data_IF_233232527313
#
_entry.id   IF_233232527313
#
_cell.length_a   1.000
_cell.length_b   1.000
_cell.length_c   1.000
_cell.angle_alpha   90.00
_cell.angle_beta   90.00
_cell.angle_gamma   90.00
#
_symmetry.space_group_name_H-M   'P 1'
#
loop_
_entity.id
_entity.type
_entity.pdbx_description
1 polymer ?
#
# COMPACT_ATOMS: atom_id res chain seq x y z
N UNK A 1 15.25 23.46 2.67
CA UNK A 1 15.27 22.51 4.62
C UNK A 1 14.58 21.79 4.14
N UNK A 2 15.08 20.23 4.36
CA UNK A 2 14.32 19.42 4.40
C UNK A 2 12.93 18.81 5.46
N UNK A 3 11.80 18.56 5.03
CA UNK A 3 11.06 18.73 5.68
C UNK A 3 11.17 17.79 7.09
N UNK A 4 10.47 17.77 8.22
CA UNK A 4 10.61 16.58 9.62
C UNK A 4 9.96 15.89 8.82
N UNK A 5 9.92 14.60 9.72
CA UNK A 5 9.07 13.15 9.38
C UNK A 5 7.52 13.88 9.64
N UNK A 6 7.32 14.39 10.65
CA UNK A 6 5.54 14.82 10.92
C UNK A 6 5.29 15.65 10.00
N UNK A 7 5.86 16.89 9.46
CA UNK A 7 5.68 18.02 8.30
C UNK A 7 5.41 16.81 7.32
N UNK A 8 5.91 15.93 6.90
CA UNK A 8 6.06 14.96 5.78
C UNK A 8 4.69 13.81 5.52
N UNK A 9 4.18 13.50 7.38
CA UNK A 9 3.20 12.72 7.12
C UNK A 9 2.24 13.50 6.80
N UNK A 10 2.14 14.99 7.29
CA UNK A 10 0.71 15.54 7.22
C UNK A 10 0.95 16.21 5.82
N UNK A 11 1.35 16.81 5.14
CA UNK A 11 1.15 17.74 4.15
C UNK A 11 0.62 16.58 2.74
N UNK A 12 0.83 15.27 3.02
CA UNK A 12 0.07 14.80 1.76
C UNK A 12 0.74 14.43 0.37
N UNK A 13 -0.37 14.57 -0.62
CA UNK A 13 0.90 15.06 -1.73
C UNK A 13 1.49 16.88 -1.77
N UNK A 14 2.50 16.53 -1.98
CA UNK A 14 3.48 18.20 -1.89
C UNK A 14 2.93 18.84 -3.54
N UNK A 15 3.06 19.97 -2.44
CA UNK A 15 2.46 20.97 -3.76
C UNK A 15 3.22 21.37 -5.18
N UNK A 16 4.52 21.03 -5.00
CA UNK A 16 5.74 21.28 -5.95
C UNK A 16 5.96 19.38 -6.29
N UNK A 17 6.07 19.38 -7.64
CA UNK A 17 6.79 18.36 -8.16
C UNK A 17 8.03 17.86 -7.37
N UNK A 18 8.27 16.88 -6.35
CA UNK A 18 9.61 16.85 -5.91
C UNK A 18 10.01 16.11 -6.98
N UNK A 19 11.96 16.09 -6.89
CA UNK A 19 12.82 15.94 -7.40
C UNK A 19 12.34 14.12 -7.30
N UNK A 20 13.54 13.37 -8.60
CA UNK A 20 13.27 11.77 -8.25
C UNK A 20 13.75 11.17 -7.23
N UNK A 21 13.31 10.58 -6.01
CA UNK A 21 14.17 10.16 -5.23
C UNK A 21 15.64 9.10 -5.34
N UNK A 22 16.82 9.25 -5.43
CA UNK A 22 17.78 8.22 -5.14
C UNK A 22 17.40 6.69 -5.42
N UNK A 23 17.95 5.97 -5.96
CA UNK A 23 17.82 4.91 -6.16
C UNK A 23 18.58 4.30 -4.73
N UNK A 24 18.19 2.58 -4.18
CA UNK A 24 19.40 2.68 -2.85
C UNK A 24 19.39 1.22 -2.69
N UNK A 25 21.07 1.13 -3.02
CA UNK A 25 21.50 -0.32 -3.18
C UNK A 25 20.93 -1.37 -2.25
N UNK A 26 20.78 -2.79 -2.74
CA UNK A 26 20.08 -3.82 -2.04
C UNK A 26 19.00 -3.74 -1.70
N UNK A 27 18.33 -2.81 -2.12
CA UNK A 27 16.70 -2.93 -2.02
C UNK A 27 16.06 -3.98 -3.62
N UNK A 28 15.23 -4.70 -3.22
CA UNK A 28 14.42 -5.21 -4.25
C UNK A 28 13.17 -5.05 -4.76
N UNK A 29 13.16 -4.86 -6.02
CA UNK A 29 12.59 -4.35 -6.80
C UNK A 29 11.36 -5.63 -7.49
N UNK A 30 9.73 -5.27 -7.87
CA UNK A 30 8.99 -5.81 -8.54
C UNK A 30 9.63 -6.26 -9.94
N UNK A 31 9.45 -7.78 -10.40
CA UNK A 31 9.26 -7.37 -11.80
C UNK A 31 8.57 -6.98 -12.72
N UNK A 32 8.40 -6.32 -13.96
CA UNK A 32 7.35 -6.00 -14.76
C UNK A 32 5.80 -6.77 -14.75
N UNK A 33 5.28 -5.86 -15.32
CA UNK A 33 3.70 -6.90 -14.44
C UNK A 33 3.55 -6.81 -16.52
N UNK A 34 2.92 -7.70 -17.09
CA UNK A 34 2.23 -8.14 -18.13
C UNK A 34 1.30 -7.29 -18.58
N UNK A 35 1.59 -5.81 -19.58
CA UNK A 35 0.95 -4.88 -20.12
C UNK A 35 0.07 -5.44 -21.11
N UNK A 36 -1.40 -5.65 -20.29
CA UNK A 36 -2.14 -6.20 -21.07
C UNK A 36 -3.23 -4.91 -21.79
N UNK A 37 -3.15 -3.94 -21.46
CA UNK A 37 -4.00 -2.88 -21.87
C UNK A 37 -4.15 -2.64 -23.16
N UNK A 38 -5.24 -2.21 -23.73
CA UNK A 38 -5.04 -1.38 -25.12
C UNK A 38 -5.02 -0.11 -24.85
N UNK A 39 -5.11 0.82 -26.33
CA UNK A 39 -4.18 2.43 -26.00
C UNK A 39 -5.02 3.29 -25.54
N UNK A 40 -6.61 2.79 -25.46
CA UNK A 40 -7.63 3.65 -24.87
C UNK A 40 -7.26 3.48 -23.29
N UNK A 41 -7.15 2.36 -23.06
CA UNK A 41 -7.33 1.92 -21.12
C UNK A 41 -5.63 2.45 -20.95
N UNK A 42 -4.45 2.37 -21.56
CA UNK A 42 -3.12 3.37 -21.09
C UNK A 42 -3.63 4.27 -20.99
N UNK A 43 -4.48 5.07 -22.10
CA UNK A 43 -4.44 6.74 -21.60
C UNK A 43 -5.58 6.85 -20.69
N UNK A 44 -6.32 6.07 -20.22
CA UNK A 44 -7.41 5.89 -19.23
C UNK A 44 -6.31 5.32 -17.75
N UNK A 45 -5.48 4.91 -17.68
CA UNK A 45 -4.44 4.52 -16.71
C UNK A 45 -4.00 5.62 -16.22
N UNK A 46 -3.31 6.48 -17.11
CA UNK A 46 -2.66 7.58 -17.16
C UNK A 46 -3.41 8.87 -16.28
N UNK A 47 -4.76 8.58 -16.99
CA UNK A 47 -5.94 9.97 -16.45
C UNK A 47 -6.40 9.63 -14.84
N UNK A 48 -6.27 8.15 -14.57
CA UNK A 48 -6.73 7.47 -13.56
C UNK A 48 -5.54 7.82 -12.49
N UNK A 49 -4.56 8.02 -12.76
CA UNK A 49 -3.57 8.17 -11.59
C UNK A 49 -3.23 10.33 -11.63
N UNK A 50 -3.60 10.41 -12.73
CA UNK A 50 -3.33 11.95 -12.93
C UNK A 50 -5.06 13.11 -11.84
N UNK A 51 -5.46 11.78 -11.78
CA UNK A 51 -6.65 12.33 -10.54
C UNK A 51 -6.16 12.45 -9.02
N UNK A 52 -4.94 12.63 -8.89
CA UNK A 52 -4.32 12.47 -7.55
C UNK A 52 -3.52 13.90 -7.37
N UNK A 53 -3.21 14.65 -9.05
CA UNK A 53 -2.58 16.11 -8.50
C UNK A 53 -3.16 16.82 -9.24
N UNK A 54 -3.02 17.97 -8.85
CA UNK A 54 -3.39 19.30 -9.87
C UNK A 54 -3.17 19.23 -10.97
N UNK A 55 -4.18 19.97 -11.77
CA UNK A 55 -4.28 19.88 -13.19
C UNK A 55 -2.95 20.52 -13.83
N UNK A 56 -1.88 21.70 -13.16
CA UNK A 56 -1.32 22.15 -13.28
C UNK A 56 0.18 21.90 -13.61
N UNK A 57 0.13 20.60 -12.97
CA UNK A 57 1.45 19.05 -12.66
C UNK A 57 1.24 18.17 -14.16
N UNK A 58 -0.24 18.10 -14.83
CA UNK A 58 -0.65 16.77 -15.31
C UNK A 58 0.17 17.01 -17.00
N UNK A 59 0.99 18.17 -17.54
CA UNK A 59 1.34 18.34 -18.69
C UNK A 59 2.71 17.73 -18.35
N UNK A 60 3.34 17.49 -16.83
CA UNK A 60 5.01 17.20 -16.83
C UNK A 60 4.94 15.37 -16.18
N UNK A 61 3.66 15.37 -15.86
CA UNK A 61 3.13 14.25 -14.86
C UNK A 61 3.15 12.92 -16.00
N UNK A 62 2.25 13.49 -16.70
CA UNK A 62 1.46 12.24 -17.96
C UNK A 62 2.94 11.82 -18.37
N UNK A 63 4.02 12.09 -19.15
CA UNK A 63 4.82 11.07 -20.02
C UNK A 63 5.46 10.51 -19.26
N UNK A 64 5.54 10.89 -17.37
CA UNK A 64 6.51 10.53 -16.35
C UNK A 64 5.97 8.93 -16.07
N UNK A 65 4.10 9.29 -15.75
CA UNK A 65 3.41 7.84 -15.19
C UNK A 65 3.24 6.75 -17.33
N UNK A 66 2.71 7.42 -18.08
CA UNK A 66 3.12 6.69 -19.06
C UNK A 66 4.13 5.79 -19.27
N UNK A 67 5.25 6.05 -18.99
CA UNK A 67 6.72 5.68 -18.81
C UNK A 67 6.66 4.46 -17.66
N UNK A 68 6.35 4.74 -16.57
CA UNK A 68 6.55 3.31 -15.58
C UNK A 68 5.46 2.62 -15.99
N UNK A 69 4.22 3.03 -16.56
CA UNK A 69 3.10 1.82 -16.88
C UNK A 69 4.12 0.91 -18.31
N UNK A 70 4.73 1.27 -18.99
CA UNK A 70 5.07 1.34 -20.48
C UNK A 70 6.63 -0.31 -19.84
N UNK A 71 7.23 0.21 -18.87
CA UNK A 71 8.51 0.10 -18.21
C UNK A 71 8.37 -1.19 -16.92
N UNK A 72 6.87 -1.12 -16.46
CA UNK A 72 6.65 -1.38 -15.06
C UNK A 72 5.36 -2.44 -15.26
N UNK A 73 4.78 -2.28 -16.15
CA UNK A 73 3.47 -2.40 -16.02
C UNK A 73 2.28 -1.94 -15.00
N UNK A 74 2.75 -0.94 -14.09
CA UNK A 74 2.27 -0.18 -13.06
C UNK A 74 2.82 1.04 -13.33
N UNK A 75 1.76 2.00 -12.44
CA UNK A 75 1.95 3.55 -12.22
C UNK A 75 2.27 3.31 -10.68
N UNK A 76 3.18 3.67 -10.45
CA UNK A 76 4.06 3.22 -8.99
C UNK A 76 4.04 4.52 -8.18
N UNK A 77 3.99 5.65 -9.48
CA UNK A 77 4.17 7.40 -8.95
C UNK A 77 5.63 6.83 -8.06
N UNK A 78 6.80 6.69 -8.48
CA UNK A 78 8.05 6.27 -7.61
C UNK A 78 8.69 8.02 -7.21
N UNK A 79 8.22 9.18 -7.82
CA UNK A 79 9.06 10.40 -7.33
C UNK A 79 8.57 11.10 -6.31
N UNK A 80 6.83 10.38 -5.99
CA UNK A 80 6.46 10.62 -4.45
C UNK A 80 6.44 9.79 -3.05
N UNK A 81 7.36 8.36 -3.52
CA UNK A 81 8.14 7.87 -2.61
C UNK A 81 8.65 9.19 -1.20
N UNK A 82 8.38 8.71 0.09
CA UNK A 82 9.32 9.36 1.14
C UNK A 82 10.33 9.69 1.10
N UNK A 83 11.23 10.68 2.00
CA UNK A 83 12.34 10.65 1.86
C UNK A 83 13.01 10.50 3.11
N UNK A 84 12.29 10.07 4.50
CA UNK A 84 12.27 9.31 5.33
C UNK A 84 12.48 8.18 5.65
N UNK A 85 13.34 7.09 6.32
CA UNK A 85 13.26 6.09 6.42
C UNK A 85 12.16 5.02 6.77
N UNK A 86 11.54 3.78 6.26
CA UNK A 86 10.23 3.45 6.32
C UNK A 86 10.91 2.60 7.43
N UNK A 87 9.98 2.49 8.40
CA UNK A 87 9.99 1.54 9.46
C UNK A 87 8.43 1.95 10.48
N UNK A 88 8.27 0.78 11.29
CA UNK A 88 7.61 1.21 12.22
C UNK A 88 8.02 1.53 13.67
N UNK A 89 7.71 3.04 14.02
CA UNK A 89 7.82 4.21 15.15
C UNK A 89 7.54 3.84 16.50
N UNK A 90 7.96 4.36 17.44
CA UNK A 90 7.56 4.42 18.67
C UNK A 90 5.85 5.20 18.24
N UNK A 91 4.96 4.89 18.87
CA UNK A 91 3.32 5.43 18.74
C UNK A 91 3.58 7.10 18.79
N UNK A 92 4.33 7.44 19.38
CA UNK A 92 4.33 9.05 19.91
C UNK A 92 4.75 9.73 19.20
N UNK A 93 5.54 8.93 18.26
CA UNK A 93 6.06 9.93 17.33
C UNK A 93 5.46 10.12 15.88
N UNK A 94 4.21 9.70 16.03
CA UNK A 94 3.47 9.83 14.48
C UNK A 94 2.38 11.11 15.26
N UNK A 95 2.54 12.07 14.23
CA UNK A 95 1.72 13.25 14.56
C UNK A 95 0.14 12.77 14.30
N UNK A 96 -0.71 12.15 14.61
CA UNK A 96 -1.93 11.87 15.01
C UNK A 96 -2.81 12.85 16.06
N UNK A 97 -4.36 12.98 15.78
CA UNK A 97 -5.11 13.55 16.69
C UNK A 97 -5.42 12.43 17.56
N UNK A 98 -5.73 11.26 16.61
CA UNK A 98 -5.79 10.17 17.95
C UNK A 98 -4.90 9.02 18.07
N UNK A 99 -4.86 8.06 19.11
CA UNK A 99 -3.80 7.34 19.26
C UNK A 99 -4.08 5.98 18.13
N UNK A 100 -5.15 5.37 17.78
CA UNK A 100 -5.78 4.18 17.26
C UNK A 100 -5.04 4.99 15.28
N UNK A 101 -5.19 5.60 14.95
CA UNK A 101 -4.86 6.32 14.11
C UNK A 101 -3.15 6.36 13.59
N UNK A 102 -2.17 6.57 15.00
CA UNK A 102 -0.91 6.41 15.27
C UNK A 102 -0.80 4.69 14.92
N UNK A 103 -1.34 4.21 15.61
CA UNK A 103 -1.21 2.92 15.73
C UNK A 103 -1.40 2.31 14.07
N UNK A 104 -2.53 2.20 13.28
CA UNK A 104 -2.69 2.45 12.01
C UNK A 104 -1.01 2.42 10.90
N UNK A 105 -0.98 3.83 11.77
CA UNK A 105 0.44 4.59 10.49
C UNK A 105 1.48 3.50 11.37
N UNK A 106 1.36 2.96 12.26
CA UNK A 106 2.38 2.65 12.29
C UNK A 106 2.72 1.33 11.96
N UNK A 107 1.43 0.63 11.58
CA UNK A 107 1.58 -0.79 10.83
C UNK A 107 1.66 -0.65 9.57
N UNK A 108 1.37 0.18 8.51
CA UNK A 108 1.32 0.57 7.65
C UNK A 108 2.51 0.47 7.08
N UNK A 109 3.90 1.11 7.75
CA UNK A 109 4.96 1.73 7.70
C UNK A 109 6.46 0.38 7.72
N UNK A 110 5.20 -1.07 8.51
CA UNK A 110 6.22 -2.16 9.10
C UNK A 110 5.92 -2.12 7.99
N UNK A 111 4.75 -2.70 7.51
CA UNK A 111 4.80 -3.22 6.19
C UNK A 111 5.42 -2.88 4.97
N UNK A 112 5.66 -1.48 4.78
CA UNK A 112 6.54 -1.14 3.65
C UNK A 112 7.97 -1.40 4.03
N UNK A 113 8.73 -1.52 5.86
CA UNK A 113 9.85 -1.34 6.35
C UNK A 113 10.53 -1.98 5.13
N UNK A 114 12.15 -1.52 4.45
CA UNK A 114 12.77 -2.72 3.86
C UNK A 114 12.91 -4.20 4.28
N UNK A 115 13.23 -4.09 5.40
CA UNK A 115 13.44 -5.61 6.55
C UNK A 115 12.28 -6.70 6.39
N UNK A 116 11.17 -6.03 6.10
CA UNK A 116 9.68 -7.13 5.90
C UNK A 116 9.53 -7.10 4.59
N UNK A 117 9.22 -5.87 3.51
CA UNK A 117 8.02 -5.71 2.62
C UNK A 117 9.81 -6.48 1.64
N UNK A 118 8.76 -7.50 0.68
CA UNK A 118 9.57 -7.95 -0.18
C UNK A 118 9.96 -7.15 -1.54
N UNK A 119 9.32 -6.19 -1.36
CA UNK A 119 9.23 -5.41 -2.91
C UNK A 119 9.08 -3.56 -2.21
N UNK A 120 9.78 -3.24 -1.32
CA UNK A 120 9.51 -2.02 -0.44
C UNK A 120 8.95 -0.65 -1.71
N UNK A 121 9.77 -0.72 -2.45
CA UNK A 121 9.17 0.83 -3.58
C UNK A 121 8.27 0.37 -4.51
N UNK A 122 7.85 -0.69 -4.26
CA UNK A 122 6.38 -1.03 -5.67
C UNK A 122 5.38 -1.32 -4.70
N UNK A 123 5.18 -0.86 -3.24
CA UNK A 123 4.98 -1.28 -1.93
C UNK A 123 4.26 -2.86 -1.57
N UNK A 124 5.08 -3.61 -2.00
CA UNK A 124 4.28 -5.12 -1.80
C UNK A 124 5.20 -5.73 -0.51
N UNK A 125 4.37 -6.00 0.18
CA UNK A 125 4.56 -6.56 1.17
C UNK A 125 5.47 -8.55 1.16
N UNK A 126 4.88 -9.35 0.53
CA UNK A 126 4.87 -10.65 0.08
C UNK A 126 4.16 -11.09 -0.81
N UNK A 127 4.06 -12.15 -1.68
CA UNK A 127 3.26 -13.20 -1.93
C UNK A 127 3.82 -12.55 -3.68
N UNK A 128 4.69 -11.80 -3.90
CA UNK A 128 5.20 -11.14 -5.04
C UNK A 128 4.51 -10.51 -5.51
N UNK A 129 3.03 -10.13 -5.38
CA UNK A 129 1.99 -8.82 -5.32
C UNK A 129 0.88 -8.51 -4.44
N UNK A 130 1.11 -9.26 -3.18
CA UNK A 130 0.26 -8.65 -1.67
C UNK A 130 1.03 -7.02 -1.45
N UNK A 131 0.30 -6.36 -2.02
CA UNK A 131 0.14 -4.90 -2.18
C UNK A 131 -0.20 -4.43 -1.17
N UNK A 132 -0.06 -3.16 -0.49
CA UNK A 132 -0.20 -2.35 0.45
C UNK A 132 -0.92 -0.77 0.33
N UNK A 133 -0.50 -0.54 -1.09
CA UNK A 133 -1.20 0.51 -1.71
C UNK A 133 -0.62 0.77 -3.33
N UNK A 134 -1.55 0.81 -4.34
CA UNK A 134 -1.10 0.50 -5.96
C UNK A 134 -0.17 1.63 -5.97
N UNK A 135 -0.05 2.65 -5.18
CA UNK A 135 0.58 3.30 -5.84
C UNK A 135 1.38 4.50 -4.25
N UNK A 136 1.96 5.54 -4.42
CA UNK A 136 3.18 6.25 -3.39
C UNK A 136 1.53 8.02 -2.98
N UNK A 137 1.35 8.16 -4.40
CA UNK A 137 0.00 9.53 -3.88
C UNK A 137 -1.04 8.98 -2.44
N UNK A 138 -1.60 7.43 -3.17
CA UNK A 138 -2.62 6.69 -2.17
C UNK A 138 -1.93 6.68 -1.06
N UNK A 139 -0.21 6.76 -0.59
CA UNK A 139 0.04 6.22 0.64
C UNK A 139 0.61 7.63 1.05
N UNK A 140 0.48 9.10 0.56
CA UNK A 140 0.61 10.22 1.25
C UNK A 140 -0.33 10.34 1.67
N UNK A 141 -2.02 10.35 1.08
CA UNK A 141 -2.66 10.78 1.16
C UNK A 141 -3.35 9.88 2.27
N UNK A 142 -2.86 8.50 2.30
CA UNK A 142 -3.60 8.08 3.51
C UNK A 142 -2.80 8.52 5.07
N UNK A 143 -1.10 8.56 5.10
CA UNK A 143 -0.86 9.02 5.90
C UNK A 143 -1.33 10.07 6.55
N UNK A 144 -1.49 11.47 5.63
CA UNK A 144 -2.18 12.53 5.76
C UNK A 144 -3.83 12.85 6.89
N UNK A 145 -4.14 11.84 5.89
CA UNK A 145 -5.75 11.54 6.39
C UNK A 145 -6.04 11.10 7.77
N UNK A 146 -5.22 9.99 7.93
CA UNK A 146 -5.35 9.31 9.65
C UNK A 146 -3.90 9.98 10.73
N UNK A 147 -3.47 11.45 10.15
CA UNK A 147 -2.82 12.49 10.90
C UNK A 147 -3.65 13.14 11.32
N UNK A 148 -4.87 13.09 10.34
CA UNK A 148 -5.42 14.71 10.86
C UNK A 148 -6.98 14.35 11.44
N UNK A 149 -7.06 13.00 11.38
CA UNK A 149 -8.77 11.81 11.94
C UNK A 149 -8.97 12.00 13.37
N UNK A 150 -10.09 12.54 13.27
CA UNK A 150 -10.75 12.09 15.02
C UNK A 150 -11.21 11.31 15.22
N UNK A 151 -11.70 10.37 16.83
CA UNK A 151 -12.33 9.26 17.23
C UNK A 151 -13.95 9.73 16.14
N UNK A 152 -13.95 10.68 15.79
CA UNK A 152 -15.50 10.94 15.31
C UNK A 152 -15.57 10.50 14.03
N UNK A 153 -14.44 9.76 13.50
CA UNK A 153 -14.36 9.53 11.78
C UNK A 153 -14.02 8.05 11.55
N UNK A 154 -14.36 7.65 10.00
CA UNK A 154 -13.85 6.62 9.88
C UNK A 154 -12.83 6.79 8.20
N UNK A 155 -11.65 6.29 7.96
CA UNK A 155 -10.77 6.52 7.12
C UNK A 155 -11.72 5.00 6.00
N UNK A 156 -11.97 5.48 4.87
CA UNK A 156 -12.05 4.33 3.83
C UNK A 156 -11.66 4.14 2.66
N UNK A 157 -11.05 2.90 2.91
CA UNK A 157 -10.10 2.70 1.99
C UNK A 157 -10.37 1.33 0.60
N UNK A 158 -10.60 1.85 -0.66
CA UNK A 158 -11.06 1.46 -1.69
C UNK A 158 -10.23 0.48 -2.88
N UNK A 159 -9.74 -0.70 -2.61
CA UNK A 159 -8.40 -1.19 -2.99
C UNK A 159 -7.24 -0.30 -2.47
N UNK A 160 -6.43 0.84 -1.15
CA UNK A 160 -5.45 1.19 -1.68
C UNK A 160 -5.96 2.67 -1.78
N UNK A 161 -6.93 3.15 -2.56
CA UNK A 161 -7.53 4.38 -2.63
C UNK A 161 -8.18 5.25 -1.70
N UNK A 162 -7.44 5.87 -0.72
CA UNK A 162 -8.43 6.66 0.16
C UNK A 162 -8.95 7.80 -0.40
N UNK A 163 -10.33 6.58 -0.53
CA UNK A 163 -11.62 7.81 -0.29
C UNK A 163 -12.01 9.29 0.27
N UNK A 164 -11.29 9.30 1.65
CA UNK A 164 -12.18 10.12 2.50
C UNK A 164 -12.17 9.84 3.80
N UNK A 165 -11.93 10.69 4.63
CA UNK A 165 -12.50 10.57 6.15
C UNK A 165 -13.91 11.01 6.14
N UNK A 166 -15.11 10.30 6.43
CA UNK A 166 -16.47 10.19 6.64
C UNK A 166 -16.65 10.26 8.47
N UNK A 167 -17.83 10.79 8.85
CA UNK A 167 -18.42 10.93 10.21
C UNK A 167 -18.92 9.54 10.40
N UNK A 168 -18.25 9.19 11.87
CA UNK A 168 -19.14 7.99 12.44
C UNK A 168 -18.89 8.50 14.15
N UNK A 169 -18.17 7.35 15.00
CA UNK A 169 -18.35 7.31 16.36
C UNK A 169 -17.36 6.59 17.16
N UNK A 170 -16.84 6.89 18.26
CA UNK A 170 -15.88 6.53 18.77
C UNK A 170 -15.27 5.22 19.01
N UNK A 171 -16.44 3.88 18.87
CA UNK A 171 -16.21 2.92 18.78
C UNK A 171 -16.82 2.60 17.63
N UNK A 172 -16.83 3.08 16.39
CA UNK A 172 -16.44 2.83 15.10
C UNK A 172 -15.18 2.74 14.69
N UNK A 173 -14.68 1.59 13.72
CA UNK A 173 -13.33 1.21 12.79
C UNK A 173 -12.98 2.45 12.93
N UNK A 174 -11.44 2.94 12.91
CA UNK A 174 -10.80 4.54 12.35
C UNK A 174 -11.00 3.94 10.31
N UNK A 175 -10.97 2.92 10.41
CA UNK A 175 -9.81 2.59 9.12
C UNK A 175 -11.23 1.35 8.63
N UNK A 176 -11.53 1.58 7.48
CA UNK A 176 -12.24 0.54 6.84
C UNK A 176 -11.92 0.31 5.47
N UNK A 177 -10.92 -1.17 5.41
CA UNK A 177 -10.45 -1.45 3.94
C UNK A 177 -11.06 -2.48 2.82
N UNK A 178 -11.18 -2.43 1.93
CA UNK A 178 -11.29 -3.41 1.29
C UNK A 178 -10.00 -3.64 -0.37
N UNK A 179 -9.77 -4.96 -0.51
CA UNK A 179 -8.61 -5.24 -1.58
C UNK A 179 -9.44 -6.46 -1.93
N UNK A 180 -9.02 -5.83 -3.79
CA UNK A 180 -9.93 -6.97 -4.45
C UNK A 180 -10.90 -6.70 -4.98
N UNK A 181 -11.80 -6.34 -4.51
CA UNK A 181 -13.32 -6.71 -4.23
C UNK A 181 -13.97 -5.97 -5.75
N UNK A 182 -14.30 -7.22 -6.54
CA UNK A 182 -14.71 -7.32 -7.82
C UNK A 182 -15.83 -7.86 -8.07
N UNK A 183 -16.75 -7.55 -8.66
CA UNK A 183 -18.56 -8.54 -9.26
C UNK A 183 -17.91 -9.38 -10.01
N UNK A 184 -18.20 -10.82 -9.46
CA UNK A 184 -17.89 -12.06 -9.31
C UNK A 184 -17.66 -12.75 -10.75
N UNK A 185 -18.42 -12.27 -11.99
CA UNK A 185 -17.84 -12.45 -13.46
C UNK A 185 -16.58 -11.81 -13.90
N UNK A 186 -16.17 -10.86 -13.25
CA UNK A 186 -14.65 -10.02 -13.49
C UNK A 186 -13.85 -10.05 -12.71
N UNK A 187 -14.10 -11.21 -12.00
CA UNK A 187 -13.01 -12.16 -11.01
C UNK A 187 -11.56 -12.75 -11.81
N UNK A 188 -11.42 -12.94 -12.74
CA UNK A 188 -10.02 -13.51 -13.57
C UNK A 188 -8.75 -12.92 -12.81
N UNK A 189 -7.67 -13.82 -13.41
CA UNK A 189 -6.55 -13.56 -13.50
C UNK A 189 -6.10 -11.80 -14.20
N UNK A 190 -6.57 -12.11 -15.27
CA UNK A 190 -6.56 -11.14 -16.30
C UNK A 190 -7.08 -10.17 -16.16
N UNK A 191 -8.61 -10.11 -15.68
CA UNK A 191 -9.36 -8.72 -15.16
C UNK A 191 -8.66 -8.24 -13.98
N UNK A 192 -7.91 -8.83 -13.25
CA UNK A 192 -7.24 -8.33 -11.96
C UNK A 192 -5.43 -7.59 -12.77
N UNK A 193 -4.96 -8.20 -13.63
CA UNK A 193 -3.64 -7.80 -14.47
C UNK A 193 -4.38 -6.13 -15.20
N UNK A 194 -6.23 -6.24 -15.72
CA UNK A 194 -6.15 -4.67 -16.46
C UNK A 194 -6.81 -3.86 -15.41
N UNK A 195 -7.43 -4.28 -14.45
CA UNK A 195 -8.05 -3.39 -13.38
C UNK A 195 -6.77 -2.78 -12.19
N UNK A 196 -5.99 -3.43 -11.62
CA UNK A 196 -4.25 -3.06 -11.02
C UNK A 196 -3.77 -2.26 -12.36
N UNK A 197 -3.75 -2.37 -13.06
CA UNK A 197 -2.88 -1.36 -14.40
C UNK A 197 -3.52 -0.29 -14.46
N UNK A 198 -4.43 -0.10 -14.43
CA UNK A 198 -5.96 0.91 -14.48
C UNK A 198 -5.87 1.81 -13.36
N UNK A 199 -5.31 1.30 -12.38
CA UNK A 199 -5.04 1.77 -10.41
C UNK A 199 -6.50 1.72 -10.01
N UNK A 200 -7.46 0.60 -10.46
CA UNK A 200 -8.61 0.46 -9.94
C UNK A 200 -9.04 -0.46 -9.26
N UNK A 201 -7.61 -1.09 -8.74
CA UNK A 201 -7.62 -2.70 -7.92
C UNK A 201 -6.11 -3.07 -7.33
N UNK A 202 -6.16 -3.76 -6.24
CA UNK A 202 -5.18 -4.07 -5.79
C UNK A 202 -5.51 -5.42 -5.11
N UNK A 203 -4.48 -6.65 -5.22
CA UNK A 203 -4.32 -7.75 -4.65
C UNK A 203 -3.92 -7.61 -3.28
N UNK A 204 -4.47 -7.32 -2.20
CA UNK A 204 -3.94 -7.39 -1.06
C UNK A 204 -3.49 -8.32 -0.25
N UNK A 205 -3.42 -9.77 -0.93
CA UNK A 205 -3.31 -11.02 -0.33
C UNK A 205 -3.83 -11.29 1.22
N UNK A 206 -3.99 -11.30 2.85
CA UNK A 206 -4.51 -11.16 3.60
C UNK A 206 -3.75 -10.10 4.71
N UNK A 207 -2.59 -10.19 5.11
CA UNK A 207 -2.21 -8.94 5.67
C UNK A 207 -0.88 -8.01 4.95
N UNK A 208 -0.80 -8.06 3.88
CA UNK A 208 -0.66 -6.70 2.90
C UNK A 208 -1.51 -5.69 3.14
N UNK A 209 -2.61 -5.93 2.67
CA UNK A 209 -3.34 -4.79 2.24
C UNK A 209 -4.58 -4.31 3.47
N UNK A 210 -3.88 -5.49 4.91
CA UNK A 210 -4.35 -4.75 5.60
C UNK A 210 -3.81 -4.33 6.89
N UNK A 211 -2.70 -4.61 6.57
CA UNK A 211 -2.12 -3.48 7.26
C UNK A 211 -1.23 -4.25 8.70
N UNK A 212 -0.95 -5.53 8.55
CA UNK A 212 -0.47 -6.59 9.39
C UNK A 212 0.13 -7.76 9.61
N UNK A 213 1.37 -7.51 8.55
CA UNK A 213 2.00 -8.41 8.21
C UNK A 213 2.97 -8.26 9.00
N UNK A 214 3.54 -9.99 9.96
CA UNK A 214 4.55 -9.35 10.56
C UNK A 214 5.95 -10.30 10.54
N UNK A 215 6.29 -10.46 9.23
CA UNK A 215 7.32 -11.18 8.93
C UNK A 215 7.31 -12.70 8.67
N UNK A 216 8.44 -13.48 9.14
CA UNK A 216 8.34 -14.83 8.31
C UNK A 216 7.69 -16.22 9.99
N UNK A 217 7.83 -15.31 10.97
CA UNK A 217 7.18 -16.33 12.07
C UNK A 217 6.03 -16.05 11.99
N UNK A 218 4.82 -16.09 11.17
CA UNK A 218 3.81 -16.46 11.09
C UNK A 218 3.44 -17.71 10.32
N UNK A 219 4.50 -18.19 9.18
CA UNK A 219 4.64 -19.76 8.88
C UNK A 219 5.74 -20.65 9.93
N UNK A 220 6.34 -20.24 9.83
CA UNK A 220 7.25 -20.82 11.11
C UNK A 220 6.25 -21.47 12.16
N UNK A 221 5.55 -20.20 12.88
CA UNK A 221 4.63 -21.29 13.79
C UNK A 221 3.47 -21.93 13.09
N UNK A 222 3.04 -21.83 12.15
CA UNK A 222 1.86 -22.82 11.49
C UNK A 222 2.73 -23.78 11.17
N UNK A 223 3.59 -24.05 10.63
CA UNK A 223 4.20 -25.29 10.06
C UNK A 223 4.46 -25.91 11.46
N UNK A 224 5.34 -25.20 12.30
CA UNK A 224 5.40 -26.30 13.66
C UNK A 224 3.91 -26.84 14.08
N UNK A 225 3.11 -25.63 14.11
CA UNK A 225 1.36 -26.48 14.66
C UNK A 225 1.13 -27.70 13.56
N UNK A 226 1.30 -27.48 12.25
CA UNK A 226 0.86 -28.63 11.48
C UNK A 226 1.45 -29.97 11.73
N UNK A 227 3.37 -30.01 11.78
CA UNK A 227 3.86 -31.05 12.12
C UNK A 227 3.89 -31.27 13.29
N UNK A 228 3.34 -30.65 14.29
CA UNK A 228 3.09 -31.56 15.48
C UNK A 228 0.83 -32.27 15.35
N UNK A 229 0.58 -31.43 15.04
CA UNK A 229 -0.76 -32.02 14.62
C UNK A 229 -0.64 -33.47 13.53
N UNK A 230 -0.21 -33.46 12.49
CA UNK A 230 0.56 -34.63 11.58
C UNK A 230 0.61 -35.77 12.54
N UNK A 231 1.77 -35.51 13.33
CA UNK A 231 2.31 -36.44 14.22
C UNK A 231 1.75 -36.84 15.14
N UNK A 232 0.57 -36.49 16.08
CA UNK A 232 -0.25 -36.95 16.82
C UNK A 232 -1.40 -37.60 16.07
N UNK A 233 -2.02 -36.97 14.88
CA UNK A 233 -2.73 -38.18 14.03
C UNK A 233 -2.42 -39.00 13.63
N UNK A 234 -1.18 -39.02 13.00
CA UNK A 234 -0.76 -40.34 11.75
C UNK A 234 -0.25 -40.82 12.86
N UNK A 235 1.27 -40.49 13.40
CA UNK A 235 2.04 -41.22 14.43
C UNK A 235 1.60 -41.47 15.74
N UNK A 236 0.78 -41.07 16.30
CA UNK A 236 -0.21 -41.21 17.74
C UNK A 236 1.15 -40.19 18.69
N UNK A 237 2.12 -39.57 18.31
CA UNK A 237 2.93 -39.29 18.65
C UNK A 237 2.44 -37.60 19.76
N UNK A 238 1.51 -38.10 20.64
CA UNK A 238 0.87 -37.25 21.83
C UNK A 238 2.06 -37.00 23.35
N UNK A 239 1.94 -36.14 23.91
CA UNK A 239 2.25 -36.25 24.87
C UNK A 239 1.18 -37.64 25.88
N UNK A 240 2.11 -38.26 26.84
CA UNK A 240 1.39 -39.14 27.14
C UNK A 240 0.60 -38.28 28.71
#
# INVERSE_FOLDING_TARGET
MSLSFEQQIRQGIPEEIPPMPPEQEGISHAPPRRLILDEKQMRLAVQNALRYFPRRHHERLAPEFARELLERGRIYMYRYRPSYPMYARPIDEYPARCRQAAAIMHMIQNNLDPRVAQHPYELITYGGNGTVFQNWAQYLLTMKYLSEMTEEQTLVLYSGHPLGLFPSHPDAPRLVVTCGMVVPHYSTADDYDRLAALGVTSYGQMTAGSFMYIGPQGIVHGTTITLLNAGRLYLKAGPD
#
